data_IF_259740317814
#
_entry.id   IF_259740317814
#
_cell.length_a   1.000
_cell.length_b   1.000
_cell.length_c   1.000
_cell.angle_alpha   90.00
_cell.angle_beta   90.00
_cell.angle_gamma   90.00
#
_symmetry.space_group_name_H-M   'P 1'
#
loop_
_entity.id
_entity.type
_entity.pdbx_description
1 polymer ?
#
# COMPACT_ATOMS: atom_id res chain seq x y z
N UNK A 1 -9.08 12.18 -8.83
CA UNK A 1 -9.03 11.19 -8.02
C UNK A 1 -7.85 9.30 -7.89
N UNK A 2 -6.79 9.36 -7.25
CA UNK A 2 -6.08 8.25 -7.52
C UNK A 2 -5.84 7.18 -6.84
N UNK A 3 -5.57 5.99 -7.01
CA UNK A 3 -6.36 4.60 -6.35
C UNK A 3 -4.37 4.44 -5.46
N UNK A 4 -4.47 4.14 -3.98
CA UNK A 4 -3.04 3.38 -3.79
C UNK A 4 -2.81 2.57 -4.55
N UNK A 5 -1.05 2.86 -4.50
CA UNK A 5 -0.17 1.84 -5.26
C UNK A 5 1.09 1.29 -4.77
N UNK A 6 2.23 1.34 -5.14
CA UNK A 6 3.32 0.69 -4.47
C UNK A 6 4.24 1.74 -4.51
N UNK A 7 3.75 2.99 -5.16
CA UNK A 7 4.00 4.34 -5.67
C UNK A 7 3.92 5.59 -4.40
N UNK A 8 3.09 5.12 -3.44
CA UNK A 8 2.30 5.99 -2.45
C UNK A 8 3.19 5.42 -1.13
N UNK A 9 3.34 3.87 -1.30
CA UNK A 9 3.92 3.32 -0.03
C UNK A 9 5.77 3.86 0.06
N UNK A 10 6.56 4.01 -1.38
CA UNK A 10 7.40 4.74 -1.19
C UNK A 10 7.48 5.66 -0.93
N UNK A 11 6.80 6.78 -1.54
CA UNK A 11 6.46 8.02 -1.05
C UNK A 11 6.54 8.36 0.59
N UNK A 12 5.86 6.91 1.23
CA UNK A 12 5.34 7.67 2.68
C UNK A 12 6.83 7.14 3.49
N UNK A 13 7.34 6.32 2.73
CA UNK A 13 8.69 5.68 3.08
C UNK A 13 9.73 6.63 2.95
N UNK A 14 10.03 7.44 2.00
CA UNK A 14 10.98 8.15 1.55
C UNK A 14 10.55 9.76 2.56
N UNK A 15 9.76 9.67 3.02
CA UNK A 15 9.78 10.97 3.80
C UNK A 15 9.35 11.04 5.03
N UNK A 16 8.62 9.84 5.63
CA UNK A 16 8.64 9.79 7.00
C UNK A 16 9.20 8.60 7.27
N UNK A 17 10.20 7.82 6.87
CA UNK A 17 11.17 6.34 6.94
C UNK A 17 10.65 5.42 6.72
N UNK A 18 11.31 4.17 6.99
CA UNK A 18 11.12 3.18 7.18
C UNK A 18 9.76 2.60 7.97
N UNK A 19 9.04 1.93 7.88
CA UNK A 19 8.16 1.20 8.79
C UNK A 19 7.75 -0.22 9.01
N UNK A 20 7.27 -0.80 9.86
CA UNK A 20 7.52 -2.11 10.30
C UNK A 20 6.55 -3.03 9.23
N UNK A 21 6.64 -3.96 8.95
CA UNK A 21 5.39 -5.01 8.35
C UNK A 21 4.20 -5.15 9.04
N UNK A 22 4.51 -4.98 10.46
CA UNK A 22 3.38 -5.18 11.08
C UNK A 22 2.53 -4.25 11.23
N UNK A 23 2.60 -2.84 10.78
CA UNK A 23 2.44 -1.40 10.79
C UNK A 23 2.31 -1.00 9.37
N UNK A 24 1.81 -2.07 8.29
CA UNK A 24 1.43 -1.59 6.75
C UNK A 24 0.01 -1.22 6.85
N UNK A 25 -0.96 -1.59 7.94
CA UNK A 25 -2.36 -1.46 7.96
C UNK A 25 -2.51 -0.11 8.12
N UNK A 26 -1.62 0.14 9.13
CA UNK A 26 -1.40 1.58 9.34
C UNK A 26 -1.31 3.10 8.65
N UNK A 27 -0.14 2.25 7.98
CA UNK A 27 0.66 3.17 7.03
C UNK A 27 -0.51 3.49 6.03
N UNK A 28 -1.13 2.31 5.36
CA UNK A 28 -2.61 2.65 4.62
C UNK A 28 -3.50 3.36 4.81
N UNK A 29 -3.67 3.34 6.04
CA UNK A 29 -4.64 3.68 6.48
C UNK A 29 -4.46 4.99 6.28
N UNK A 30 -3.25 5.70 6.96
CA UNK A 30 -3.35 7.11 6.43
C UNK A 30 -2.79 7.68 5.19
N UNK A 31 -2.43 6.47 4.04
CA UNK A 31 -2.34 7.30 2.48
C UNK A 31 -3.69 7.32 2.12
N UNK A 32 -4.79 6.49 3.21
CA UNK A 32 -6.42 6.70 2.36
C UNK A 32 -7.05 7.52 2.59
N UNK A 33 -6.18 8.13 3.89
CA UNK A 33 -6.71 9.90 4.75
C UNK A 33 -6.14 10.58 3.95
N UNK A 34 -5.10 10.38 2.62
CA UNK A 34 -4.57 11.73 2.11
C UNK A 34 -5.23 11.95 0.71
N UNK A 35 -5.18 13.58 0.46
CA UNK A 35 -6.04 14.29 -0.05
C UNK A 35 -5.92 13.01 -1.92
N UNK A 36 -6.76 13.78 -1.95
CA UNK A 36 -6.99 12.80 -3.75
C UNK A 36 -7.02 11.25 -3.97
N UNK A 37 -6.69 10.42 -2.97
CA UNK A 37 -6.87 9.35 -2.84
C UNK A 37 -8.14 8.45 -1.84
N UNK A 38 -8.11 7.58 -2.68
CA UNK A 38 -9.31 6.70 -2.67
C UNK A 38 -9.37 5.30 -2.68
N UNK A 39 -9.92 4.84 -1.38
CA UNK A 39 -9.71 3.39 -1.04
C UNK A 39 -10.74 2.61 -0.91
N UNK A 40 -10.70 0.90 -0.68
CA UNK A 40 -11.81 0.60 -0.81
C UNK A 40 -13.42 0.92 0.70
N UNK A 41 -12.59 1.61 1.47
CA UNK A 41 -13.24 1.77 2.88
C UNK A 41 -14.52 3.21 2.64
N UNK A 42 -13.68 4.31 1.64
CA UNK A 42 -14.86 4.96 0.77
C UNK A 42 -15.70 4.50 0.09
N UNK A 43 -15.95 3.09 -0.18
CA UNK A 43 -16.72 2.62 -0.94
C UNK A 43 -17.33 1.84 -0.42
N UNK A 44 -17.82 1.98 0.81
CA UNK A 44 -18.95 1.03 1.56
C UNK A 44 -20.22 1.11 1.28
N UNK A 45 -20.49 2.59 0.39
CA UNK A 45 -21.86 2.91 0.09
C UNK A 45 -22.50 2.16 -1.35
N UNK A 46 -21.57 1.93 -2.07
CA UNK A 46 -21.21 0.98 -3.62
C UNK A 46 -21.97 -0.54 -3.57
N UNK A 47 -22.51 -0.19 -4.29
CA UNK A 47 -22.86 -1.74 -4.61
C UNK A 47 -21.81 -2.92 -4.36
N UNK A 48 -22.08 -4.30 -4.07
CA UNK A 48 -20.57 -5.06 -4.15
C UNK A 48 -19.94 -5.59 -5.21
N UNK A 49 -20.49 -5.24 -6.11
CA UNK A 49 -20.31 -5.99 -7.39
C UNK A 49 -19.17 -5.00 -8.10
N UNK A 50 -18.88 -3.61 -7.21
CA UNK A 50 -18.33 -2.64 -7.89
C UNK A 50 -16.66 -2.44 -6.93
N UNK A 51 -17.76 -2.59 -5.34
CA UNK A 51 -16.71 -2.72 -4.17
C UNK A 51 -15.22 -3.98 -4.37
N UNK A 52 -16.08 -5.51 -4.39
CA UNK A 52 -15.39 -6.72 -4.74
C UNK A 52 -13.49 -6.25 -5.28
N UNK A 53 -14.16 -6.00 -6.70
CA UNK A 53 -12.61 -5.76 -7.34
C UNK A 53 -11.89 -4.93 -6.71
N UNK A 54 -12.37 -3.85 -6.17
CA UNK A 54 -11.21 -2.82 -5.57
C UNK A 54 -11.07 -3.35 -4.14
N UNK A 55 -11.50 -3.52 -3.69
CA UNK A 55 -10.84 -4.35 -2.35
C UNK A 55 -9.72 -5.55 -2.31
N UNK A 56 -10.12 -6.55 -3.06
CA UNK A 56 -9.56 -7.60 -3.55
C UNK A 56 -7.75 -6.86 -4.41
N UNK A 57 -8.05 -5.92 -5.30
CA UNK A 57 -6.91 -4.40 -5.20
C UNK A 57 -6.06 -4.67 -4.63
N UNK A 58 -6.32 -3.86 -3.80
CA UNK A 58 -6.22 -3.23 -2.39
C UNK A 58 -5.29 -4.35 -1.61
N UNK A 59 -6.02 -5.80 -1.16
CA UNK A 59 -6.04 -6.49 -0.49
C UNK A 59 -4.18 -7.61 -1.07
N UNK A 60 -4.30 -6.99 -2.03
CA UNK A 60 -3.13 -7.48 -3.24
C UNK A 60 -2.02 -6.71 -2.89
N UNK A 61 -2.10 -5.97 -2.98
CA UNK A 61 -1.27 -4.82 -2.96
C UNK A 61 -0.82 -4.51 -1.30
N UNK A 62 -1.01 -4.66 -0.64
CA UNK A 62 -0.62 -5.00 1.16
C UNK A 62 -0.25 -6.43 0.98
N UNK A 63 -0.35 -7.27 0.45
CA UNK A 63 0.16 -8.75 0.30
C UNK A 63 1.41 -8.70 -0.45
N UNK A 64 1.68 -7.92 -1.91
CA UNK A 64 2.95 -7.78 -2.14
C UNK A 64 3.85 -6.52 -1.40
N UNK A 65 3.48 -5.90 -0.31
CA UNK A 65 4.53 -5.26 0.49
C UNK A 65 5.00 -6.01 1.61
N UNK A 66 4.34 -7.21 1.97
CA UNK A 66 4.61 -7.92 3.10
C UNK A 66 5.50 -9.04 2.19
N UNK A 67 5.42 -9.19 1.00
CA UNK A 67 6.34 -10.36 0.44
C UNK A 67 7.90 -9.43 -0.27
N UNK A 68 8.62 -10.22 0.13
CA UNK A 68 10.09 -9.61 -0.41
C UNK A 68 10.45 -9.97 -2.13
N UNK A 69 9.99 -11.91 -1.94
CA UNK A 69 10.88 -11.87 -3.26
C UNK A 69 9.31 -11.18 -4.43
N UNK A 70 8.16 -11.03 -3.97
CA UNK A 70 7.36 -10.48 -5.04
C UNK A 70 7.51 -8.67 -5.43
N UNK A 71 8.43 -8.00 -4.32
CA UNK A 71 8.27 -6.95 -4.50
C UNK A 71 10.29 -6.87 -5.60
N UNK A 72 11.57 -7.70 -5.22
CA UNK A 72 12.25 -7.81 -5.82
C UNK A 72 11.83 -8.50 -7.17
N UNK A 73 11.04 -8.94 -7.41
CA UNK A 73 10.81 -10.16 -8.55
C UNK A 73 10.07 -8.42 -9.92
N UNK A 74 9.41 -7.29 -8.94
CA UNK A 74 8.34 -6.65 -9.56
C UNK A 74 9.23 -5.04 -9.98
N UNK A 75 10.76 -5.22 -9.51
CA UNK A 75 11.70 -4.44 -9.59
C UNK A 75 11.07 -3.18 -8.93
N UNK A 76 10.84 -2.86 -7.94
CA UNK A 76 10.23 -1.69 -7.09
C UNK A 76 11.43 -1.44 -6.01
N UNK A 77 11.31 0.39 -6.17
CA UNK A 77 12.43 1.02 -5.00
C UNK A 77 11.90 0.62 -3.75
N UNK A 78 10.92 -0.33 -3.52
CA UNK A 78 10.52 -0.68 -2.16
C UNK A 78 11.67 -2.26 -2.15
N UNK A 79 11.72 -2.00 -0.78
CA UNK A 79 12.82 -3.64 -0.36
C UNK A 79 12.15 -3.70 1.36
N UNK A 80 12.69 -5.10 1.46
CA UNK A 80 12.23 -5.25 3.17
C UNK A 80 13.42 -5.93 3.69
N UNK A 81 14.13 -5.69 4.72
CA UNK A 81 15.02 -5.88 5.82
C UNK A 81 14.58 -6.02 6.94
N UNK A 82 14.76 -7.27 7.36
CA UNK A 82 14.38 -7.96 8.97
C UNK A 82 12.59 -7.88 8.57
N UNK A 83 12.59 -6.45 9.38
CA UNK A 83 11.05 -6.32 9.82
C UNK A 83 10.52 -4.80 9.24
N UNK A 84 11.25 -4.55 8.41
CA UNK A 84 10.73 -3.02 8.12
C UNK A 84 11.04 -2.89 6.29
N UNK A 85 10.05 -2.20 5.78
CA UNK A 85 10.04 -1.63 4.34
C UNK A 85 10.78 -0.30 4.48
N UNK A 86 12.10 -0.22 3.53
CA UNK A 86 12.08 1.05 3.05
C UNK A 86 12.22 1.60 1.80
N UNK A 87 12.31 2.55 1.47
CA UNK A 87 12.68 2.92 -0.23
C UNK A 87 14.22 3.03 0.05
N UNK A 88 14.35 2.22 -1.47
CA UNK A 88 15.67 2.38 -1.59
C UNK A 88 16.11 4.14 -2.37
N UNK A 89 17.03 4.52 -2.06
CA UNK A 89 17.88 5.63 -2.78
C UNK A 89 17.99 5.79 -3.76
#
# INVERSE_FOLDING_TARGET
>A
MKRPTLFEFYIYAKSKGPFSLGSVDDVYSEICDSENIVCSKDLEAYPKVLRKPLKYREKRLIGILKDENALNKLGTDLKILGNRIYAKS
#
